data_IF_678693083860
#
_entry.id   IF_678693083860
#
_cell.length_a   1.000
_cell.length_b   1.000
_cell.length_c   1.000
_cell.angle_alpha   90.00
_cell.angle_beta   90.00
_cell.angle_gamma   90.00
#
_symmetry.space_group_name_H-M   'P 1'
#
loop_
_entity.id
_entity.type
_entity.pdbx_description
1 polymer ?
#
# COMPACT_ATOMS: atom_id res chain seq x y z
N UNK A 1 -28.28 -23.02 -10.65
CA UNK A 1 -26.83 -23.38 -9.65
C UNK A 1 -25.36 -23.32 -10.73
N UNK A 2 -25.01 -21.79 -10.21
CA UNK A 2 -23.93 -21.61 -11.16
C UNK A 2 -22.42 -22.64 -11.28
N UNK A 3 -22.11 -22.64 -12.24
CA UNK A 3 -20.72 -23.49 -12.41
C UNK A 3 -19.87 -23.56 -11.93
N UNK A 4 -18.69 -24.34 -11.43
CA UNK A 4 -17.88 -24.13 -10.41
C UNK A 4 -16.53 -22.76 -11.35
N UNK A 5 -17.01 -23.15 -12.48
CA UNK A 5 -16.00 -22.04 -13.54
C UNK A 5 -16.70 -20.77 -13.34
N UNK A 6 -17.22 -20.42 -13.69
CA UNK A 6 -18.40 -19.29 -13.82
C UNK A 6 -18.16 -18.31 -12.46
N UNK A 7 -18.02 -19.17 -10.89
CA UNK A 7 -18.32 -18.66 -9.64
C UNK A 7 -16.07 -18.00 -9.59
N UNK A 8 -15.76 -18.90 -10.19
CA UNK A 8 -14.41 -18.71 -9.99
C UNK A 8 -14.22 -17.48 -10.93
N UNK A 9 -14.47 -17.58 -12.33
CA UNK A 9 -14.19 -16.20 -13.26
C UNK A 9 -14.53 -15.14 -11.96
N UNK A 10 -15.97 -14.95 -12.13
CA UNK A 10 -16.52 -13.76 -11.33
C UNK A 10 -15.83 -13.47 -9.97
N UNK A 11 -15.30 -14.34 -8.81
CA UNK A 11 -14.47 -13.67 -7.95
C UNK A 11 -12.96 -13.27 -8.83
N UNK A 12 -12.42 -13.39 -9.55
CA UNK A 12 -11.00 -13.04 -10.01
C UNK A 12 -11.42 -11.94 -10.78
N UNK A 13 -12.45 -11.41 -11.25
CA UNK A 13 -13.06 -10.38 -12.09
C UNK A 13 -12.75 -9.05 -10.93
N UNK A 14 -13.25 -9.32 -9.59
CA UNK A 14 -13.17 -8.61 -8.47
C UNK A 14 -11.94 -8.79 -7.61
N UNK A 15 -10.92 -9.27 -8.18
CA UNK A 15 -9.50 -9.20 -7.56
C UNK A 15 -8.73 -7.48 -8.29
N UNK A 16 -7.81 -7.36 -7.04
CA UNK A 16 -6.99 -7.03 -7.30
C UNK A 16 -5.61 -7.35 -7.34
N UNK A 17 -4.59 -6.89 -7.19
CA UNK A 17 -2.77 -7.77 -7.27
C UNK A 17 -2.75 -6.76 -5.35
N UNK A 18 -2.09 -7.85 -4.67
CA UNK A 18 -1.96 -6.97 -3.48
C UNK A 18 -0.70 -6.11 -3.02
N UNK A 19 -0.69 -5.13 -3.04
CA UNK A 19 0.72 -4.22 -2.76
C UNK A 19 1.35 -4.75 -1.52
N UNK A 20 2.77 -4.88 -1.78
CA UNK A 20 3.62 -5.59 -0.51
C UNK A 20 3.86 -3.91 0.19
N UNK A 21 3.88 -4.17 1.20
CA UNK A 21 4.34 -2.79 2.30
C UNK A 21 6.01 -2.14 1.78
N UNK A 22 6.21 -2.34 0.51
CA UNK A 22 7.30 -1.76 -0.04
C UNK A 22 7.82 -0.35 -0.09
N UNK A 23 6.60 0.37 0.36
CA UNK A 23 6.32 2.17 0.46
C UNK A 23 6.70 2.76 -1.59
N UNK A 24 6.53 1.70 -2.71
CA UNK A 24 6.16 2.13 -3.87
C UNK A 24 4.71 2.28 -4.19
N UNK A 25 4.21 3.19 -4.70
CA UNK A 25 2.90 2.95 -5.26
C UNK A 25 2.47 2.88 -6.48
N UNK A 26 1.60 1.58 -6.36
CA UNK A 26 2.06 0.68 -7.36
C UNK A 26 2.68 -0.99 -7.67
N UNK A 27 3.48 -1.30 -6.55
CA UNK A 27 4.40 -2.32 -6.50
C UNK A 27 5.13 -2.49 -7.27
N UNK A 28 5.49 -3.67 -7.64
CA UNK A 28 6.06 -4.37 -9.11
C UNK A 28 5.23 -5.22 -10.23
N UNK A 29 4.90 -4.76 -11.23
CA UNK A 29 3.96 -5.54 -12.21
C UNK A 29 4.18 -6.73 -12.60
N UNK A 30 5.61 -7.20 -12.14
CA UNK A 30 6.29 -8.53 -12.60
C UNK A 30 6.41 -9.66 -11.36
N UNK A 31 5.94 -9.05 -9.97
CA UNK A 31 6.08 -9.71 -9.32
C UNK A 31 4.90 -9.72 -7.73
N UNK A 32 3.91 -10.30 -8.51
CA UNK A 32 2.68 -10.33 -7.77
C UNK A 32 2.64 -11.74 -6.89
N UNK A 33 2.91 -11.33 -5.46
CA UNK A 33 2.99 -12.02 -4.09
C UNK A 33 1.54 -12.37 -3.72
N UNK A 34 0.25 -11.75 -4.58
CA UNK A 34 -1.07 -12.08 -3.57
C UNK A 34 -1.87 -11.09 -4.61
N UNK A 35 -3.51 -11.41 -4.32
CA UNK A 35 -4.68 -10.56 -5.00
C UNK A 35 -5.79 -10.20 -3.57
N UNK A 36 -6.36 -9.40 -3.25
CA UNK A 36 -6.94 -8.47 -2.65
C UNK A 36 -8.53 -7.92 -3.52
N UNK A 37 -9.19 -7.56 -2.72
CA UNK A 37 -10.99 -7.09 -3.63
C UNK A 37 -10.55 -5.41 -4.00
N UNK A 38 -10.98 -5.56 -4.98
CA UNK A 38 -11.06 -4.31 -6.11
C UNK A 38 -10.92 -3.29 -5.59
N UNK A 39 -12.17 -3.18 -4.50
CA UNK A 39 -12.80 -1.94 -4.23
C UNK A 39 -11.72 -1.46 -3.23
N UNK A 40 -11.60 -2.46 -2.44
CA UNK A 40 -10.26 -1.73 -0.89
C UNK A 40 -9.22 -1.25 -1.30
N UNK A 41 -8.73 -2.18 -2.50
CA UNK A 41 -7.25 -1.83 -3.19
C UNK A 41 -7.07 -0.55 -3.89
N UNK A 42 -8.18 -0.46 -4.49
CA UNK A 42 -8.46 0.62 -5.42
C UNK A 42 -8.46 2.33 -3.87
N UNK A 43 -9.33 1.86 -3.06
CA UNK A 43 -10.17 2.70 -1.96
C UNK A 43 -8.20 3.36 -1.51
N UNK A 44 -7.80 2.57 -1.10
CA UNK A 44 -6.39 2.44 -0.13
C UNK A 44 -5.49 3.25 -1.33
N UNK A 45 -5.26 2.99 -2.24
CA UNK A 45 -4.37 3.90 -3.31
C UNK A 45 -4.99 4.87 -3.58
N UNK A 46 -6.49 5.41 -4.14
CA UNK A 46 -6.42 6.75 -4.20
C UNK A 46 -6.02 7.79 -3.16
N UNK A 47 -6.77 7.15 -1.76
CA UNK A 47 -6.15 7.89 -0.77
C UNK A 47 -4.65 8.25 -0.24
N UNK A 48 -4.09 6.76 -1.01
CA UNK A 48 -2.20 7.31 -0.67
C UNK A 48 -1.71 7.94 -1.32
N UNK A 49 -2.29 8.82 -2.60
CA UNK A 49 -1.95 9.50 -3.68
C UNK A 49 -1.97 10.93 -3.08
N UNK A 50 -3.01 11.41 -1.29
CA UNK A 50 -2.56 12.72 -0.56
C UNK A 50 -1.77 12.28 0.72
N UNK A 51 -1.67 11.09 1.04
CA UNK A 51 -1.31 10.97 2.20
C UNK A 51 0.34 10.86 1.88
N UNK A 52 0.94 10.55 0.67
CA UNK A 52 2.29 10.35 0.62
C UNK A 52 2.93 11.70 0.62
N UNK A 53 2.41 12.97 0.12
CA UNK A 53 2.63 14.47 0.16
C UNK A 53 3.41 14.15 1.87
N UNK A 54 2.59 14.06 2.48
CA UNK A 54 3.42 14.36 3.85
C UNK A 54 4.24 13.98 4.52
N UNK A 55 4.40 12.37 4.09
CA UNK A 55 5.93 11.52 3.80
C UNK A 55 7.00 12.20 2.97
N UNK A 56 6.66 12.52 1.74
CA UNK A 56 7.63 12.97 1.05
C UNK A 56 8.04 14.35 1.48
N UNK A 57 7.45 14.83 1.88
CA UNK A 57 8.33 16.16 2.83
C UNK A 57 9.22 16.41 3.80
N UNK A 58 8.62 15.28 4.79
CA UNK A 58 10.01 15.01 5.90
C UNK A 58 10.91 14.25 5.49
N UNK A 59 11.00 13.42 4.40
CA UNK A 59 11.80 12.51 3.90
C UNK A 59 12.93 13.82 2.73
N UNK A 60 12.15 14.64 1.85
CA UNK A 60 12.96 16.08 1.82
C UNK A 60 13.82 16.70 2.91
N UNK A 61 13.14 16.98 3.34
CA UNK A 61 13.78 17.49 5.31
C UNK A 61 14.78 16.67 5.37
N UNK A 62 14.74 15.86 5.73
CA UNK A 62 15.88 14.64 6.14
C UNK A 62 17.17 15.08 5.37
N UNK A 63 16.52 14.55 3.98
CA UNK A 63 17.43 14.31 2.96
C UNK A 63 18.75 15.56 3.05
N UNK A 64 17.88 16.85 2.96
CA UNK A 64 18.68 17.96 2.68
C UNK A 64 19.53 18.43 3.85
N UNK A 65 19.07 17.75 5.04
CA UNK A 65 20.38 18.38 6.24
C UNK A 65 20.87 17.06 6.56
N UNK A 66 20.78 16.09 6.13
CA UNK A 66 21.57 14.78 6.29
C UNK A 66 23.02 14.10 5.16
N UNK A 67 24.22 13.83 5.69
CA UNK A 67 24.98 13.41 4.61
C UNK A 67 24.41 11.74 4.74
N UNK A 68 24.41 11.91 3.65
CA UNK A 68 24.13 10.46 2.53
C UNK A 68 24.75 9.24 3.29
N UNK A 69 25.78 9.42 3.54
CA UNK A 69 26.58 8.18 4.12
C UNK A 69 25.96 7.71 5.81
N UNK A 70 24.88 8.52 6.05
CA UNK A 70 24.08 8.15 7.24
C UNK A 70 22.67 7.53 6.83
N UNK A 71 22.10 7.64 5.78
CA UNK A 71 20.77 7.34 5.45
C UNK A 71 20.68 6.07 5.79
N UNK A 72 21.44 5.16 5.70
CA UNK A 72 21.33 3.45 5.91
C UNK A 72 20.87 3.31 7.36
N UNK A 73 21.12 4.06 8.31
CA UNK A 73 20.93 4.21 9.47
C UNK A 73 19.81 5.18 9.89
N UNK A 74 19.37 5.68 8.91
CA UNK A 74 17.68 6.35 9.17
C UNK A 74 16.67 5.20 8.86
N UNK A 75 15.79 5.19 10.14
CA UNK A 75 14.33 4.11 9.88
C UNK A 75 13.49 5.13 9.61
N UNK A 76 12.33 4.94 8.99
CA UNK A 76 10.88 5.21 9.21
C UNK A 76 10.30 4.31 10.78
N UNK A 77 9.77 5.24 11.57
CA UNK A 77 8.98 4.54 12.63
C UNK A 77 7.15 5.35 12.32
N UNK A 78 6.19 3.77 12.01
CA UNK A 78 5.08 4.18 11.72
C UNK A 78 4.70 3.51 13.76
N UNK A 79 3.29 4.76 14.00
CA UNK A 79 2.68 4.28 14.81
C UNK A 79 1.06 4.66 14.36
N UNK A 80 0.50 3.11 14.39
CA UNK A 80 -0.76 3.10 14.12
C UNK A 80 -1.82 3.44 15.25
N UNK A 81 -2.65 4.17 15.38
CA UNK A 81 -3.74 4.46 16.41
C UNK A 81 -4.76 3.55 16.28
N UNK A 82 -4.77 2.11 16.72
CA UNK A 82 -6.26 1.59 16.56
C UNK A 82 -7.33 2.67 16.88
N UNK A 83 -8.13 2.65 16.13
CA UNK A 83 -10.13 3.28 16.71
C UNK A 83 -10.76 1.65 17.66
N UNK A 84 -10.66 1.82 18.99
CA UNK A 84 -11.34 1.25 19.82
C UNK A 84 -12.97 1.30 18.98
N UNK A 85 -13.38 0.29 18.42
CA UNK A 85 -15.18 0.16 18.55
C UNK A 85 -15.57 -0.32 19.48
N UNK A 86 -16.51 1.26 20.17
CA UNK A 86 -17.46 0.90 21.49
C UNK A 86 -18.58 0.21 21.12
N UNK A 87 -18.74 -1.17 21.55
CA UNK A 87 -19.66 -1.94 21.49
C UNK A 87 -20.81 -0.82 22.05
#
# INVERSE_FOLDING_TARGET
MKTAGIKAKDWLDIKATLHNPNQIAGGFAECVTGVGDFGVNSSIGAQWKTRIDVVDEVIDEITRTTPYAKFSNIYLNVKLKGTSKNE
#
